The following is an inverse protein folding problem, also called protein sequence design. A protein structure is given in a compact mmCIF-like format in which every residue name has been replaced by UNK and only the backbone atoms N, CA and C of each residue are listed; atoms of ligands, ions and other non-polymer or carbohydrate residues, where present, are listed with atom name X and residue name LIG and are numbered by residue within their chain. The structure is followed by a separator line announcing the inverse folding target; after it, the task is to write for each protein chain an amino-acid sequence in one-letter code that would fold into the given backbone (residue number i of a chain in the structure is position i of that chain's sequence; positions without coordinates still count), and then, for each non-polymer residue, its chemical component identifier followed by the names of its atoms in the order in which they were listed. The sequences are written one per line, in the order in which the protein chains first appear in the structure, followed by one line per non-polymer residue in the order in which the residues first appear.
data_IF_087065382520
#
_entry.id   IF_087065382520
#
_cell.length_a   1.000
_cell.length_b   1.000
_cell.length_c   1.000
_cell.angle_alpha   90.00
_cell.angle_beta   90.00
_cell.angle_gamma   90.00
#
_symmetry.space_group_name_H-M   'P 1'
#
loop_
_entity.id
_entity.type
_entity.pdbx_description
1 polymer ?
#
# COMPACT_ATOMS: atom_id res chain seq x y z
N UNK A 1 15.71 6.42 -2.11
CA UNK A 1 14.15 6.06 -1.79
C UNK A 1 13.73 5.47 -2.70
N UNK A 2 12.54 4.62 -2.61
CA UNK A 2 12.08 3.36 -3.20
C UNK A 2 10.16 4.07 -3.26
N UNK A 3 10.07 4.38 -4.82
CA UNK A 3 8.36 4.45 -5.03
C UNK A 3 7.53 3.46 -5.60
N UNK A 4 6.70 2.99 -5.16
CA UNK A 4 5.31 2.06 -5.11
C UNK A 4 4.17 2.72 -5.29
N UNK A 5 4.07 2.15 -6.74
CA UNK A 5 2.51 3.05 -7.05
C UNK A 5 1.74 1.84 -7.57
N UNK A 6 0.80 1.84 -8.00
CA UNK A 6 -0.72 1.50 -8.55
C UNK A 6 -0.36 0.93 -9.81
N UNK A 7 0.65 1.87 -10.44
CA UNK A 7 1.30 2.23 -12.10
C UNK A 7 2.54 1.43 -12.35
N UNK A 8 2.94 0.70 -11.37
CA UNK A 8 4.40 0.20 -11.38
C UNK A 8 3.99 -0.90 -12.02
N UNK A 9 4.95 -1.49 -12.83
CA UNK A 9 5.34 -2.13 -13.89
C UNK A 9 5.84 -3.64 -13.48
N UNK A 10 4.89 -5.03 -13.93
CA UNK A 10 4.79 -5.78 -13.37
C UNK A 10 5.81 -6.76 -14.17
N UNK A 11 6.54 -7.87 -14.95
CA UNK A 11 6.91 -7.90 -16.21
C UNK A 11 6.20 -9.20 -16.46
N UNK A 12 6.38 -9.95 -17.80
CA UNK A 12 6.16 -11.14 -18.27
C UNK A 12 7.65 -12.12 -18.06
N UNK A 13 6.91 -12.84 -17.09
CA UNK A 13 8.58 -13.99 -16.54
C UNK A 13 7.86 -14.94 -15.50
N UNK A 14 8.44 -15.07 -14.31
CA UNK A 14 7.93 -15.26 -13.16
C UNK A 14 7.73 -14.76 -11.85
N UNK A 15 7.58 -14.88 -10.58
CA UNK A 15 7.34 -14.34 -9.69
C UNK A 15 8.71 -13.94 -9.11
N UNK A 16 9.64 -15.05 -9.38
CA UNK A 16 10.85 -14.96 -9.26
C UNK A 16 12.01 -14.17 -9.85
N UNK A 17 11.41 -14.09 -11.35
CA UNK A 17 12.13 -13.11 -12.26
C UNK A 17 11.94 -11.70 -11.57
N UNK A 18 10.14 -11.02 -11.16
CA UNK A 18 10.24 -9.99 -10.74
C UNK A 18 10.73 -9.45 -9.57
N UNK A 19 11.24 -10.39 -8.59
CA UNK A 19 12.13 -10.05 -7.84
C UNK A 19 13.06 -9.80 -7.51
N UNK A 20 13.69 -10.84 -9.00
CA UNK A 20 14.98 -10.72 -8.73
C UNK A 20 15.55 -9.51 -9.31
N UNK A 21 14.93 -8.94 -9.89
CA UNK A 21 15.21 -6.71 -10.30
C UNK A 21 15.74 -6.18 -9.42
N UNK A 22 15.22 -6.65 -8.15
CA UNK A 22 16.24 -5.98 -7.21
C UNK A 22 17.81 -6.43 -7.29
N UNK A 23 18.47 -7.18 -8.15
CA UNK A 23 19.64 -7.76 -7.55
C UNK A 23 19.61 -8.84 -6.85
N UNK A 24 18.62 -9.35 -5.74
CA UNK A 24 18.47 -10.34 -4.86
C UNK A 24 18.28 -11.93 -5.38
N UNK A 25 19.10 -12.68 -5.08
CA UNK A 25 19.38 -14.41 -6.31
C UNK A 25 19.33 -15.21 -4.91
N UNK A 26 19.31 -14.82 -3.49
CA UNK A 26 19.12 -15.68 -2.17
C UNK A 26 17.76 -16.30 -2.25
N UNK A 27 17.22 -17.87 -2.64
CA UNK A 27 16.36 -18.11 -2.67
C UNK A 27 15.39 -18.25 -1.19
N UNK A 28 16.17 -18.27 0.22
CA UNK A 28 15.14 -17.92 0.86
C UNK A 28 14.88 -16.74 1.51
N UNK A 29 15.55 -15.76 1.03
CA UNK A 29 14.98 -14.36 0.75
C UNK A 29 14.22 -13.97 0.19
N UNK A 30 14.21 -14.89 -1.23
CA UNK A 30 12.66 -14.88 -2.11
C UNK A 30 11.55 -15.40 -1.35
N UNK A 31 11.95 -16.08 -0.57
CA UNK A 31 10.79 -17.08 -0.19
C UNK A 31 10.06 -17.04 0.98
N UNK A 32 11.11 -15.86 1.75
CA UNK A 32 10.44 -15.05 3.10
C UNK A 32 10.19 -14.16 2.46
N UNK A 33 10.43 -13.43 1.54
CA UNK A 33 9.59 -12.08 0.96
C UNK A 33 8.17 -12.53 0.37
N UNK A 34 8.04 -13.48 -0.45
CA UNK A 34 6.94 -14.06 -0.55
C UNK A 34 5.83 -14.63 0.08
N UNK A 35 6.19 -15.14 1.21
CA UNK A 35 5.54 -15.48 2.42
C UNK A 35 5.26 -13.96 3.22
N UNK A 36 5.72 -13.17 3.22
CA UNK A 36 5.65 -11.82 4.14
C UNK A 36 4.49 -11.38 3.44
N UNK A 37 4.22 -11.04 1.88
CA UNK A 37 3.05 -10.93 1.12
C UNK A 37 1.84 -11.81 1.01
N UNK A 38 2.33 -13.24 1.09
CA UNK A 38 1.57 -13.69 1.04
C UNK A 38 1.13 -14.07 -0.10
N UNK A 39 2.58 -14.19 -1.38
CA UNK A 39 2.59 -14.76 -2.56
C UNK A 39 2.47 -16.04 -3.02
N UNK A 40 2.03 -16.92 -3.84
CA UNK A 40 2.68 -18.19 -3.97
C UNK A 40 3.25 -18.45 -5.14
N UNK A 41 4.26 -19.33 -5.43
CA UNK A 41 5.11 -19.77 -5.84
C UNK A 41 5.84 -19.20 -6.66
N UNK A 42 7.39 -18.98 -6.07
CA UNK A 42 8.45 -18.66 -6.95
C UNK A 42 8.34 -18.85 -8.67
N UNK A 43 7.93 -19.69 -8.94
CA UNK A 43 8.18 -20.26 -10.05
C UNK A 43 6.56 -20.39 -10.78
N UNK A 44 5.59 -19.47 -10.50
CA UNK A 44 4.39 -19.11 -10.92
C UNK A 44 4.37 -18.38 -11.95
N UNK A 45 4.17 -18.38 -13.28
CA UNK A 45 4.50 -17.95 -14.13
C UNK A 45 3.18 -16.50 -14.28
N UNK A 46 4.05 -15.04 -14.69
CA UNK A 46 3.69 -13.86 -14.50
C UNK A 46 3.59 -13.54 -16.25
N UNK A 47 2.20 -13.56 -16.83
CA UNK A 47 2.34 -12.83 -18.04
C UNK A 47 2.52 -11.29 -18.28
N UNK A 48 2.10 -11.00 -19.27
CA UNK A 48 2.63 -9.31 -20.42
C UNK A 48 1.97 -8.50 -19.22
N UNK A 49 2.45 -7.59 -18.18
CA UNK A 49 1.57 -6.02 -16.90
C UNK A 49 0.98 -7.42 -16.04
N UNK A 50 1.09 -8.13 -15.62
CA UNK A 50 0.81 -9.39 -14.83
C UNK A 50 -0.99 -9.46 -15.36
N UNK A 51 -1.32 -9.41 -16.69
CA UNK A 51 -2.24 -10.06 -16.72
C UNK A 51 -3.42 -10.86 -15.95
N UNK A 52 -2.85 -11.97 -15.79
CA UNK A 52 -3.02 -13.78 -15.55
C UNK A 52 -3.21 -13.35 -13.20
N UNK A 53 -2.64 -12.55 -12.85
CA UNK A 53 -2.54 -11.62 -11.56
C UNK A 53 -3.69 -11.34 -10.94
N UNK A 54 -4.53 -10.91 -10.12
CA UNK A 54 -5.37 -10.15 -9.66
C UNK A 54 -4.62 -8.58 -9.09
N UNK A 55 -5.56 -8.18 -8.61
CA UNK A 55 -4.72 -6.81 -8.52
C UNK A 55 -4.18 -6.58 -7.36
N UNK A 56 -4.65 -7.08 -6.39
CA UNK A 56 -3.83 -7.35 -5.38
C UNK A 56 -2.82 -8.21 -5.39
N UNK A 57 -3.07 -9.47 -5.99
CA UNK A 57 -1.33 -10.03 -5.92
C UNK A 57 -0.89 -9.60 -6.85
N UNK A 58 -0.89 -8.09 -8.04
CA UNK A 58 -0.32 -7.01 -8.72
C UNK A 58 0.60 -6.81 -7.70
N UNK A 59 -0.19 -5.04 -6.86
CA UNK A 59 0.27 -4.46 -5.77
C UNK A 59 1.05 -5.49 -4.69
N UNK A 60 0.59 -6.57 -3.75
CA UNK A 60 1.70 -7.59 -3.15
C UNK A 60 3.37 -7.86 -3.96
N UNK A 61 3.29 -8.35 -5.72
CA UNK A 61 4.24 -8.67 -5.98
C UNK A 61 5.48 -7.26 -5.78
N UNK A 62 4.44 -6.27 -6.60
CA UNK A 62 5.04 -5.11 -6.33
C UNK A 62 6.05 -4.13 -5.13
N UNK A 63 5.27 -4.71 -4.14
CA UNK A 63 5.55 -4.02 -2.87
C UNK A 63 6.97 -5.01 -2.19
N UNK A 64 6.79 -6.66 -2.63
CA UNK A 64 8.18 -7.37 -2.31
C UNK A 64 8.96 -7.23 -2.79
N UNK A 65 8.85 -6.51 -4.20
CA UNK A 65 10.24 -6.00 -5.01
C UNK A 65 10.80 -5.05 -4.61
N UNK A 66 9.82 -3.80 -4.22
CA UNK A 66 10.17 -2.39 -2.97
C UNK A 66 11.18 -3.22 -1.95
N UNK A 67 10.23 -3.90 -1.36
CA UNK A 67 10.99 -4.22 -0.10
C UNK A 67 12.64 -4.96 -0.09
N UNK A 68 12.63 -5.48 -1.32
CA UNK A 68 13.86 -6.22 -1.47
C UNK A 68 15.36 -5.40 -1.78
N UNK A 69 14.63 -4.02 -1.81
CA UNK A 69 15.85 -3.06 -2.42
C UNK A 69 16.15 -2.10 -0.87
N UNK A 70 15.36 -2.61 0.25
CA UNK A 70 16.45 -2.29 1.75
C UNK A 70 15.71 -0.70 2.01
N UNK A 71 15.55 0.19 0.85
CA UNK A 71 15.66 1.29 1.26
C UNK A 71 15.62 1.69 2.46
N UNK A 72 15.73 3.35 2.39
CA UNK A 72 15.32 4.20 4.49
C UNK A 72 14.75 4.72 4.11
N UNK A 73 13.86 4.85 2.62
CA UNK A 73 12.69 5.97 2.35
C UNK A 73 11.83 4.94 1.44
N UNK A 74 10.30 4.87 1.60
CA UNK A 74 9.73 4.56 0.58
C UNK A 74 8.40 5.24 0.65
N UNK A 75 7.95 5.37 -0.71
CA UNK A 75 7.04 6.50 -1.08
C UNK A 75 5.61 5.37 -2.07
N UNK A 76 4.81 5.79 -0.70
CA UNK A 76 3.58 4.14 -1.42
C UNK A 76 2.52 5.69 -2.20
N UNK A 77 2.45 5.45 -3.61
CA UNK A 77 1.54 6.41 -3.69
C UNK A 77 -0.35 5.43 -4.53
N UNK A 78 -0.97 5.53 -3.69
CA UNK A 78 -2.06 4.81 -3.75
C UNK A 78 -1.95 3.45 -4.10
N UNK A 79 -1.24 2.65 -3.20
CA UNK A 79 -0.95 1.21 -3.51
C UNK A 79 -2.07 0.31 -3.01
N UNK A 80 -3.01 0.62 -2.46
CA UNK A 80 -3.95 0.14 -2.33
C UNK A 80 -5.65 0.60 -2.65
N UNK A 81 -4.86 1.15 -3.97
CA UNK A 81 -6.32 1.73 -4.79
C UNK A 81 -6.76 0.34 -5.88
N UNK A 82 -8.20 0.17 -6.22
CA UNK A 82 -9.03 -0.72 -6.70
C UNK A 82 -8.56 -2.27 -6.55
N UNK A 83 -8.46 -3.17 -4.98
CA UNK A 83 -8.23 -4.22 -4.51
C UNK A 83 -9.26 -4.46 -3.47
N UNK A 84 -9.21 -5.56 -3.54
CA UNK A 84 -10.01 -6.19 -2.22
C UNK A 84 -9.32 -6.16 -0.78
N UNK A 85 -10.27 -6.18 -0.12
CA UNK A 85 -10.08 -5.62 1.47
C UNK A 85 -9.24 -6.86 1.92
N UNK A 86 -9.04 -8.16 1.71
CA UNK A 86 -7.53 -8.50 2.11
C UNK A 86 -6.54 -8.42 1.83
N UNK A 87 -6.41 -8.13 0.70
CA UNK A 87 -4.96 -7.42 -0.06
C UNK A 87 -4.64 -6.43 0.36
N UNK A 88 -5.48 -5.62 0.65
CA UNK A 88 -5.35 -4.02 1.46
C UNK A 88 -4.72 -4.32 3.26
N UNK A 89 -5.39 -5.22 3.32
CA UNK A 89 -4.95 -5.75 4.97
C UNK A 89 -3.21 -6.31 5.25
N UNK A 90 -3.34 -7.25 3.95
CA UNK A 90 -1.72 -7.50 3.88
C UNK A 90 -1.00 -6.51 3.59
N UNK A 91 -1.36 -5.62 2.73
CA UNK A 91 -0.40 -4.48 2.60
C UNK A 91 -0.26 -4.11 3.92
N UNK A 92 -1.08 -3.13 4.23
CA UNK A 92 -0.81 -2.44 5.60
C UNK A 92 -0.55 -2.98 6.54
N UNK A 93 -0.32 -4.19 6.85
CA UNK A 93 0.32 -5.10 7.64
C UNK A 93 1.66 -5.26 7.91
N UNK A 94 2.19 -5.20 6.06
CA UNK A 94 4.03 -5.44 6.27
C UNK A 94 4.24 -3.96 5.93
N UNK A 95 3.56 -2.43 5.48
CA UNK A 95 3.99 -1.45 5.53
C UNK A 95 4.03 -0.91 7.00
N UNK A 96 3.09 -1.45 8.06
CA UNK A 96 2.60 -1.00 9.94
C UNK A 96 4.08 -2.04 10.19
N UNK A 97 4.97 -2.30 9.78
CA UNK A 97 6.10 -3.43 10.57
C UNK A 97 7.34 -2.91 9.95
N UNK A 98 7.37 -1.93 8.77
CA UNK A 98 8.70 -1.51 8.41
C UNK A 98 9.69 -0.59 9.72
N UNK A 99 10.01 -1.14 10.24
CA UNK A 99 10.50 -0.55 11.39
C UNK A 99 11.85 -0.14 10.84
N UNK A 100 12.32 1.20 11.55
CA UNK A 100 13.54 1.95 11.09
C UNK A 100 13.44 2.54 9.71
N UNK A 101 12.51 2.31 8.83
CA UNK A 101 12.25 3.33 7.50
C UNK A 101 11.21 4.38 7.63
N UNK A 102 11.28 5.49 6.99
CA UNK A 102 10.26 6.43 6.59
C UNK A 102 9.26 5.78 5.39
N UNK A 103 8.27 5.70 5.55
CA UNK A 103 7.51 5.29 4.84
C UNK A 103 6.43 6.81 4.51
N UNK A 104 6.59 7.33 3.38
CA UNK A 104 5.40 8.61 3.30
C UNK A 104 4.56 7.89 2.20
N UNK A 105 3.45 7.71 2.98
CA UNK A 105 1.83 7.64 2.30
C UNK A 105 0.77 7.97 1.20
N UNK A 106 0.40 8.32 0.43
CA UNK A 106 -0.53 9.15 0.26
C UNK A 106 -1.87 7.89 -0.44
N UNK A 107 -3.09 8.39 0.33
CA UNK A 107 -4.19 7.59 0.14
C UNK A 107 -5.25 8.24 -0.10
N UNK A 108 -6.46 7.43 -0.65
CA UNK A 108 -7.51 7.89 -0.69
C UNK A 108 -8.45 7.30 0.01
N UNK A 109 -8.22 5.92 0.92
CA UNK A 109 -8.90 5.65 2.29
C UNK A 109 -8.43 6.37 3.47
N UNK A 110 -9.08 7.11 4.09
CA UNK A 110 -8.94 7.57 5.14
C UNK A 110 -8.68 6.45 6.22
N UNK A 111 -9.26 5.38 5.97
CA UNK A 111 -8.94 4.57 7.55
C UNK A 111 -7.20 3.95 7.34
N UNK A 112 -6.95 4.20 6.60
CA UNK A 112 -5.10 3.46 6.51
C UNK A 112 -4.24 4.91 6.75
N UNK A 113 -4.58 5.71 7.06
CA UNK A 113 -3.83 6.92 7.45
C UNK A 113 -4.15 7.52 9.33
N UNK A 114 -5.43 6.63 9.79
CA UNK A 114 -5.59 6.68 10.99
C UNK A 114 -4.63 6.47 12.01
N UNK A 115 -3.52 5.42 11.90
CA UNK A 115 -2.66 4.69 12.21
C UNK A 115 -0.99 5.45 12.13
N UNK A 116 -1.36 6.36 11.33
CA UNK A 116 -0.24 6.88 11.05
C UNK A 116 0.58 7.90 11.83
N UNK A 117 2.18 7.59 12.60
CA UNK A 117 2.90 8.30 13.25
C UNK A 117 3.11 10.18 12.87
N UNK A 118 2.33 10.64 11.79
CA UNK A 118 2.26 11.81 11.29
C UNK A 118 1.57 12.31 10.18
N UNK A 119 0.31 12.77 10.12
CA UNK A 119 -0.76 13.18 9.11
C UNK A 119 -0.15 14.15 8.71
N UNK A 120 -0.23 14.64 7.18
CA UNK A 120 0.03 15.75 6.28
C UNK A 120 -0.84 16.22 5.86
N UNK A 121 -2.03 17.33 6.00
CA UNK A 121 -3.05 18.04 5.11
C UNK A 121 -2.62 18.85 4.15
N UNK A 122 -2.90 18.52 2.81
CA UNK A 122 -3.01 19.82 1.77
C UNK A 122 -4.04 19.98 1.33
N UNK A 123 -3.79 21.17 1.19
CA UNK A 123 -5.09 21.86 0.28
C UNK A 123 -5.05 22.68 -0.29
N UNK A 124 -5.03 22.96 -1.62
CA UNK A 124 -4.97 23.74 -2.61
C UNK A 124 -2.90 24.14 -2.98
N UNK A 125 -2.60 22.84 -2.22
CA UNK A 125 -0.97 23.07 -2.58
C UNK A 125 -0.22 23.55 -1.29
N UNK A 126 -1.41 23.98 -0.44
CA UNK A 126 -0.49 24.48 1.18
C UNK A 126 -0.64 23.31 2.15
N UNK A 127 -0.13 23.77 3.03
CA UNK A 127 0.11 23.26 4.49
C UNK A 127 -0.67 23.70 5.05
N UNK A 128 -1.98 22.46 5.34
CA UNK A 128 -3.30 22.99 6.16
C UNK A 128 -3.23 22.38 7.43
N UNK A 129 -2.52 21.41 7.47
CA UNK A 129 -2.81 20.55 8.85
C UNK A 129 -1.64 19.36 9.18
N UNK A 130 -1.16 19.52 10.04
CA UNK A 130 -0.11 18.19 10.91
C UNK A 130 -0.23 18.02 11.98
N UNK A 131 -0.02 16.66 12.21
CA UNK A 131 -0.46 15.85 13.33
C UNK A 131 -0.71 14.77 13.08
N UNK A 132 -1.20 13.52 14.75
CA UNK A 132 -1.61 12.69 14.62
C UNK A 132 -3.17 13.18 14.40
N UNK A 133 -4.39 11.76 14.08
CA UNK A 133 -5.51 11.80 13.67
C UNK A 133 -6.73 12.48 14.56
N UNK A 134 -6.40 12.10 16.31
CA UNK A 134 -7.01 13.02 17.63
C UNK A 134 -6.84 14.20 17.35
N UNK A 135 -5.63 14.70 16.71
CA UNK A 135 -5.47 16.31 16.88
C UNK A 135 -5.81 17.20 16.23
N UNK A 136 -5.65 15.89 14.43
CA UNK A 136 -6.52 16.83 13.76
C UNK A 136 -8.42 16.59 13.38
N UNK A 137 -8.78 16.04 14.51
CA UNK A 137 -9.92 15.88 13.98
C UNK A 137 -11.13 17.32 14.75
N UNK A 138 -10.11 17.60 15.55
CA UNK A 138 -10.23 18.97 16.75
C UNK A 138 -9.91 20.10 15.81
N UNK A 139 -8.68 20.07 15.63
CA UNK A 139 -8.28 21.51 15.13
C UNK A 139 -8.26 21.62 13.65
N UNK A 140 -7.99 20.84 12.82
CA UNK A 140 -7.67 20.67 11.35
C UNK A 140 -9.57 20.07 10.51
N UNK A 141 -10.45 21.46 10.12
CA UNK A 141 -11.56 21.73 9.35
C UNK A 141 -11.51 20.46 8.55
N UNK A 142 -10.42 21.02 7.23
CA UNK A 142 -10.32 20.64 5.75
C UNK A 142 -10.45 19.16 6.43
N UNK A 143 -9.52 18.39 7.36
CA UNK A 143 -9.64 17.45 7.68
C UNK A 143 -10.42 16.23 8.24
N UNK A 144 -11.40 16.98 9.26
CA UNK A 144 -12.52 16.44 9.61
C UNK A 144 -13.08 16.57 8.78
N UNK A 145 -13.74 17.38 7.74
CA UNK A 145 -14.64 17.12 7.04
C UNK A 145 -14.18 16.09 5.84
N UNK A 146 -13.44 15.84 5.12
CA UNK A 146 -12.94 14.72 4.00
C UNK A 146 -12.88 13.35 5.19
N UNK A 147 -12.52 13.08 6.20
CA UNK A 147 -12.81 11.75 7.25
C UNK A 147 -14.27 11.79 7.30
N UNK A 148 -14.89 12.47 7.64
CA UNK A 148 -16.94 12.24 7.89
C UNK A 148 -17.25 12.14 7.02
N UNK A 149 -16.89 12.70 6.02
CA UNK A 149 -17.70 12.10 4.41
C UNK A 149 -17.46 11.03 3.99
N UNK A 150 -16.05 10.55 3.75
CA UNK A 150 -15.56 9.12 3.66
C UNK A 150 -16.10 8.02 4.68
N UNK A 151 -15.86 8.24 5.77
CA UNK A 151 -16.67 7.17 6.91
C UNK A 151 -18.47 7.44 6.56
N UNK A 152 -18.66 8.55 6.33
CA UNK A 152 -20.66 8.51 6.03
C UNK A 152 -20.76 7.49 4.63
N UNK A 153 -19.78 7.54 3.66
CA UNK A 153 -20.27 6.98 2.66
C UNK A 153 -19.64 5.43 2.29
N UNK A 154 -18.97 5.01 3.34
CA UNK A 154 -18.73 4.00 3.74
C UNK A 154 -19.56 3.01 4.70
N UNK A 155 -20.25 3.70 5.50
CA UNK A 155 -21.17 3.28 5.84
C UNK A 155 -22.56 2.91 5.50
N UNK A 156 -22.60 4.45 4.36
CA UNK A 156 -23.85 3.93 3.22
C UNK A 156 -23.69 2.62 2.71
N UNK A 157 -22.60 2.35 2.00
CA UNK A 157 -22.29 1.59 1.18
C UNK A 157 -22.16 0.03 1.76
N UNK A 158 -21.69 -0.20 3.25
CA UNK A 158 -21.97 -1.36 3.76
C UNK A 158 -23.48 -1.72 4.43
N UNK A 159 -24.21 -0.89 4.78
CA UNK A 159 -25.63 -0.77 4.94
C UNK A 159 -26.68 -0.95 3.62
N UNK A 160 -26.27 -1.14 2.52
CA UNK A 160 -27.48 -1.56 1.34
C UNK A 160 -27.09 -3.19 1.16
N UNK A 161 -25.82 -3.93 1.98
CA UNK A 161 -25.64 -5.00 1.51
C UNK A 161 -25.97 -5.95 2.97
N UNK A 162 -26.97 -5.47 3.60
CA UNK A 162 -27.24 -6.19 4.99
C UNK A 162 -29.24 -6.37 4.90
N UNK A 163 -29.50 -5.33 4.06
CA UNK A 163 -31.21 -5.80 4.01
C UNK A 163 -32.00 -6.13 2.72
#
# INVERSE_FOLDING_TARGET
VVLVSDKSTVFKGSIRSNLEISGVRDEKTLQDICKLVRLQGLDRKVDERGSNLSGGEKQRLILARALLFDAKVYLLDEITSNIDVESEKIIMEVVSNMKNKLVVMVSHRLENVVDADQIIVLDEGSLVGKGLHINLMNVCAPYRSLYTTQKQLENFMVGEHDA
#
